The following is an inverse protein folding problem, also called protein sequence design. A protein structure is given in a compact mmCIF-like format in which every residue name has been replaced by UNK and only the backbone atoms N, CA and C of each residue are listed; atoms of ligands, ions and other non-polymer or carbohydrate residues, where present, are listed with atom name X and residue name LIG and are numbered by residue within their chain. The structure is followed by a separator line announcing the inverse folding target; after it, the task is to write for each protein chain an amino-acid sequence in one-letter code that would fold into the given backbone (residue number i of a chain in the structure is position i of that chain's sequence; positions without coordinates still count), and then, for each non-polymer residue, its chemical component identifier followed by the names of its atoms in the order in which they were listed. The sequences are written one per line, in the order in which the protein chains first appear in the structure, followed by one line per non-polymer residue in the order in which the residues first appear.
data_IF_615335841573
#
_entry.id   IF_615335841573
#
_cell.length_a   1.000
_cell.length_b   1.000
_cell.length_c   1.000
_cell.angle_alpha   90.00
_cell.angle_beta   90.00
_cell.angle_gamma   90.00
#
_symmetry.space_group_name_H-M   'P 1'
#
loop_
_entity.id
_entity.type
_entity.pdbx_description
1 polymer ?
#
# COMPACT_ATOMS: atom_id res chain seq x y z
N UNK A 1 26.08 -46.18 -8.68
CA UNK A 1 24.90 -45.70 -7.76
C UNK A 1 26.27 -46.03 -6.67
N UNK A 2 27.43 -44.75 -6.06
CA UNK A 2 28.57 -45.40 -5.36
C UNK A 2 27.74 -44.64 -3.84
N UNK A 3 27.15 -44.07 -3.43
CA UNK A 3 26.72 -42.81 -2.70
C UNK A 3 25.90 -43.33 -1.33
N UNK A 4 25.29 -44.91 -1.73
CA UNK A 4 24.78 -45.27 -0.41
C UNK A 4 23.35 -45.00 -0.34
N UNK A 5 22.90 -43.95 -0.85
CA UNK A 5 21.83 -43.44 -0.70
C UNK A 5 20.52 -44.35 -0.65
N UNK A 6 19.36 -44.30 0.18
CA UNK A 6 18.26 -45.00 0.14
C UNK A 6 17.25 -44.96 -1.33
N UNK A 7 16.84 -45.44 -1.77
CA UNK A 7 16.29 -45.01 -3.19
C UNK A 7 14.89 -45.54 -2.95
N UNK A 8 13.93 -45.76 -3.44
CA UNK A 8 12.35 -45.93 -3.60
C UNK A 8 11.50 -45.02 -2.51
N UNK A 9 9.78 -45.78 -2.02
CA UNK A 9 9.28 -45.41 -1.07
C UNK A 9 9.96 -45.01 0.34
N UNK A 10 10.61 -43.94 0.57
CA UNK A 10 10.99 -43.58 1.85
C UNK A 10 9.67 -42.88 2.73
N UNK A 11 9.96 -43.06 3.95
CA UNK A 11 9.76 -42.27 4.91
C UNK A 11 10.70 -40.95 5.30
N UNK A 12 9.95 -39.35 5.62
CA UNK A 12 10.72 -37.91 5.44
C UNK A 12 11.56 -38.29 6.66
N UNK A 13 10.96 -39.12 8.02
CA UNK A 13 12.02 -38.95 8.86
C UNK A 13 13.22 -40.05 8.65
N UNK A 14 13.32 -40.81 7.75
CA UNK A 14 14.32 -41.68 7.50
C UNK A 14 15.54 -40.70 6.56
N UNK A 15 14.67 -40.01 6.43
CA UNK A 15 15.15 -38.81 5.08
C UNK A 15 16.04 -38.11 5.57
N UNK A 16 15.64 -37.69 6.73
CA UNK A 16 15.74 -36.39 7.38
C UNK A 16 17.23 -37.45 8.22
N UNK A 17 16.83 -38.32 8.90
CA UNK A 17 18.15 -38.75 9.82
C UNK A 17 18.98 -39.41 9.36
N UNK A 18 19.14 -39.97 7.76
CA UNK A 18 20.05 -40.33 6.55
C UNK A 18 21.19 -39.07 6.43
N UNK A 19 20.15 -37.86 5.85
CA UNK A 19 20.90 -36.47 5.79
C UNK A 19 21.67 -36.27 7.14
N UNK A 20 21.16 -36.32 8.13
CA UNK A 20 21.91 -35.91 9.25
C UNK A 20 23.11 -36.79 9.65
N UNK A 21 23.10 -38.15 9.52
CA UNK A 21 24.16 -38.75 9.31
C UNK A 21 25.27 -38.21 8.06
N UNK A 22 24.63 -38.56 7.00
CA UNK A 22 25.50 -37.73 6.01
C UNK A 22 26.30 -35.98 6.14
N UNK A 23 25.58 -35.59 6.53
CA UNK A 23 26.34 -33.95 7.27
C UNK A 23 27.51 -34.14 7.95
N UNK A 24 26.56 -35.02 9.51
CA UNK A 24 27.92 -35.56 10.48
C UNK A 24 29.12 -35.98 10.01
N UNK A 25 29.00 -37.47 9.30
CA UNK A 25 29.84 -37.09 8.26
C UNK A 25 30.78 -36.42 7.16
N UNK A 26 30.00 -36.13 6.39
CA UNK A 26 30.53 -34.58 5.68
C UNK A 26 31.17 -33.78 6.59
N UNK A 27 30.98 -33.31 8.06
CA UNK A 27 31.84 -32.66 8.74
C UNK A 27 33.00 -33.64 9.52
N UNK A 28 33.08 -34.40 9.86
CA UNK A 28 33.90 -35.44 10.34
C UNK A 28 34.99 -35.56 9.30
N UNK A 29 34.81 -35.35 8.10
CA UNK A 29 35.36 -35.75 6.86
C UNK A 29 36.42 -34.46 6.93
N UNK A 30 35.34 -33.26 6.84
CA UNK A 30 35.57 -32.31 6.75
C UNK A 30 37.14 -31.16 7.44
N UNK A 31 36.49 -31.77 8.99
CA UNK A 31 37.36 -31.83 10.45
C UNK A 31 38.61 -32.26 10.24
N UNK A 32 38.85 -33.65 9.19
CA UNK A 32 39.94 -34.31 9.35
C UNK A 32 40.84 -34.06 8.34
N UNK A 33 40.17 -33.32 7.10
CA UNK A 33 41.47 -32.35 6.26
C UNK A 33 42.42 -31.16 6.79
N UNK A 34 43.72 -31.53 6.05
CA UNK A 34 44.32 -30.37 6.50
C UNK A 34 44.13 -28.76 6.40
N UNK A 35 44.48 -28.00 7.06
CA UNK A 35 44.18 -26.53 6.80
C UNK A 35 44.17 -25.93 5.38
N UNK A 36 45.96 -26.39 4.48
CA UNK A 36 45.53 -26.57 3.26
C UNK A 36 44.44 -26.04 2.40
N UNK A 37 44.15 -27.72 2.94
CA UNK A 37 42.77 -28.56 1.55
C UNK A 37 41.77 -27.79 2.43
N UNK A 38 41.32 -27.64 3.33
CA UNK A 38 40.29 -27.16 3.83
C UNK A 38 39.47 -25.98 4.36
N UNK A 39 40.79 -24.39 4.14
CA UNK A 39 40.93 -23.52 3.79
C UNK A 39 40.72 -23.15 5.63
N UNK A 40 40.49 -23.68 6.49
CA UNK A 40 40.34 -23.28 7.63
C UNK A 40 40.60 -21.99 8.71
N UNK A 41 41.78 -21.30 8.04
CA UNK A 41 42.24 -20.19 8.80
C UNK A 41 42.55 -19.92 7.42
N UNK A 42 41.87 -19.50 6.23
CA UNK A 42 42.00 -18.73 4.92
C UNK A 42 41.63 -17.29 5.94
N UNK A 43 42.91 -16.29 5.65
CA UNK A 43 41.97 -15.16 5.27
C UNK A 43 41.08 -14.77 4.81
N UNK A 44 39.70 -13.98 4.70
CA UNK A 44 38.47 -13.38 3.75
C UNK A 44 39.43 -12.18 3.15
N UNK A 45 39.71 -12.35 1.59
CA UNK A 45 40.28 -10.89 0.88
C UNK A 45 39.10 -10.48 0.71
N UNK A 46 38.61 -9.22 0.91
CA UNK A 46 37.76 -8.24 0.62
C UNK A 46 38.08 -7.25 -0.74
N UNK A 47 37.40 -7.31 -1.97
CA UNK A 47 36.94 -6.45 -3.18
C UNK A 47 36.82 -5.37 -3.09
N UNK A 48 36.38 -4.46 -3.66
CA UNK A 48 36.26 -3.20 -4.16
C UNK A 48 35.45 -3.96 -5.32
N UNK A 49 34.25 -3.24 -6.06
CA UNK A 49 33.33 -3.20 -6.90
C UNK A 49 34.16 -3.14 -8.51
N UNK A 50 35.62 -2.67 -8.33
CA UNK A 50 36.64 -2.73 -9.45
C UNK A 50 37.49 -3.56 -9.12
N UNK A 51 37.46 -4.46 -8.27
CA UNK A 51 38.13 -5.73 -8.05
C UNK A 51 39.42 -5.49 -7.40
N UNK A 52 39.84 -4.37 -6.79
CA UNK A 52 40.82 -4.42 -6.18
C UNK A 52 40.80 -4.70 -4.61
N UNK A 53 41.65 -5.18 -3.75
CA UNK A 53 41.97 -5.22 -2.92
C UNK A 53 41.44 -3.95 -1.36
N UNK A 54 40.72 -4.42 -0.57
CA UNK A 54 40.31 -3.61 0.52
C UNK A 54 40.09 -4.11 1.42
N UNK A 55 40.29 -3.26 2.85
CA UNK A 55 40.82 -4.08 4.05
C UNK A 55 39.07 -4.53 4.28
N UNK A 56 38.90 -4.79 5.56
CA UNK A 56 37.37 -5.35 6.07
C UNK A 56 36.72 -3.89 7.06
N UNK A 57 36.74 -3.72 7.27
CA UNK A 57 36.45 -2.40 7.90
C UNK A 57 35.61 -1.17 6.86
N UNK A 58 36.70 -0.99 5.66
CA UNK A 58 36.72 -0.15 4.74
C UNK A 58 34.93 -1.13 4.09
N UNK A 59 35.28 -2.47 3.65
CA UNK A 59 34.19 -2.65 3.06
C UNK A 59 32.79 -2.79 3.73
N UNK A 60 32.83 -3.08 5.07
CA UNK A 60 31.51 -3.20 5.57
C UNK A 60 31.42 -1.60 5.63
N UNK A 61 31.82 -0.44 6.22
CA UNK A 61 31.47 0.83 5.77
C UNK A 61 31.37 1.17 4.41
N UNK A 62 31.21 0.40 3.38
CA UNK A 62 30.92 0.60 2.04
C UNK A 62 29.84 0.35 1.76
N UNK A 63 29.29 -1.33 2.31
CA UNK A 63 27.97 -1.51 2.63
C UNK A 63 27.21 -1.10 3.33
N UNK A 64 27.57 -0.38 4.56
CA UNK A 64 26.25 0.29 5.73
C UNK A 64 26.10 1.36 4.74
N UNK A 65 27.06 1.84 3.79
CA UNK A 65 26.58 2.99 3.15
C UNK A 65 25.96 3.07 1.94
N UNK A 66 25.79 2.12 1.59
CA UNK A 66 24.59 1.66 0.17
C UNK A 66 23.70 1.04 1.20
N UNK A 67 23.82 0.54 2.12
CA UNK A 67 22.51 0.24 3.01
C UNK A 67 21.86 1.24 3.22
N UNK A 68 22.28 2.62 4.01
CA UNK A 68 21.73 3.97 4.47
C UNK A 68 21.30 4.47 3.46
N UNK A 69 21.70 4.66 1.90
CA UNK A 69 21.64 4.88 0.24
C UNK A 69 20.19 4.22 -0.37
N UNK A 70 20.34 3.17 0.30
CA UNK A 70 19.12 2.29 -0.47
C UNK A 70 17.63 2.68 0.51
N UNK A 71 17.57 2.96 2.27
CA UNK A 71 16.97 3.32 2.76
C UNK A 71 16.09 4.72 2.74
N UNK A 72 17.20 5.65 2.30
CA UNK A 72 16.78 7.12 1.86
C UNK A 72 16.00 6.76 0.79
N UNK A 73 16.34 6.16 -0.31
CA UNK A 73 15.40 6.08 -1.37
C UNK A 73 14.44 5.79 -0.92
N UNK A 74 14.62 4.82 -0.08
CA UNK A 74 12.87 4.16 0.09
C UNK A 74 11.93 5.39 0.65
N UNK A 75 12.39 5.74 1.27
CA UNK A 75 12.02 7.19 2.15
C UNK A 75 11.82 8.38 1.33
N UNK A 76 12.75 8.14 -0.11
CA UNK A 76 12.77 9.17 -0.96
C UNK A 76 10.64 9.52 -1.22
N UNK A 77 10.69 10.94 -1.45
CA UNK A 77 9.72 11.90 -1.41
C UNK A 77 8.32 10.85 -2.60
N UNK A 78 9.75 10.55 -3.60
CA UNK A 78 8.56 10.21 -5.15
C UNK A 78 8.07 8.69 -4.91
N UNK A 79 8.90 7.39 -4.28
CA UNK A 79 8.09 6.18 -4.43
C UNK A 79 7.12 6.11 -3.64
N UNK A 80 6.37 7.09 -3.10
CA UNK A 80 5.07 6.78 -2.36
C UNK A 80 3.55 7.84 -3.04
N UNK A 81 2.77 7.22 -2.96
CA UNK A 81 1.41 8.08 -2.92
C UNK A 81 0.60 9.12 -2.78
N UNK A 82 1.18 10.49 -2.92
CA UNK A 82 0.63 11.51 -2.12
C UNK A 82 -0.70 11.69 -1.26
N UNK A 83 -1.57 10.74 -1.84
CA UNK A 83 -2.82 10.53 -0.88
C UNK A 83 -2.16 9.35 0.17
N UNK A 84 -1.49 8.31 0.24
CA UNK A 84 -1.02 7.65 0.78
C UNK A 84 -0.14 8.75 2.08
N UNK A 85 -0.03 9.51 1.79
CA UNK A 85 0.87 10.41 2.68
C UNK A 85 0.13 11.34 3.90
N UNK A 86 -0.88 11.93 2.75
CA UNK A 86 -1.58 12.59 3.54
C UNK A 86 -2.85 11.92 4.39
N UNK A 87 -3.21 10.70 3.83
CA UNK A 87 -4.03 9.64 4.44
C UNK A 87 -3.30 9.56 6.42
N UNK A 88 -1.80 9.35 5.97
CA UNK A 88 -1.25 8.96 7.19
C UNK A 88 -1.29 10.27 8.52
N UNK A 89 -0.84 11.75 7.67
CA UNK A 89 -0.94 12.85 8.55
C UNK A 89 -2.14 12.75 9.05
N UNK A 90 -3.42 12.70 8.53
CA UNK A 90 -4.87 12.59 9.11
C UNK A 90 -4.99 11.96 9.93
N UNK A 91 -4.61 10.74 9.56
CA UNK A 91 -4.75 9.59 10.88
C UNK A 91 -3.64 9.90 11.85
N UNK A 92 -2.42 10.75 12.11
CA UNK A 92 -1.94 10.82 13.07
C UNK A 92 -2.58 11.90 13.62
N UNK A 93 -3.04 12.78 13.12
CA UNK A 93 -3.92 13.85 13.30
C UNK A 93 -5.10 13.57 14.40
N UNK A 94 -5.87 12.39 13.67
CA UNK A 94 -6.88 12.10 14.25
C UNK A 94 -6.95 10.97 15.67
N UNK A 95 -5.39 10.69 15.57
CA UNK A 95 -4.84 9.40 16.78
C UNK A 95 -4.76 10.74 17.82
N UNK A 96 -3.94 11.73 18.20
CA UNK A 96 -3.89 12.79 18.80
C UNK A 96 -5.29 13.66 18.86
N UNK A 97 -6.20 13.54 18.14
CA UNK A 97 -7.37 14.05 18.83
C UNK A 97 -8.40 13.21 19.42
N UNK A 98 -8.28 12.14 19.26
CA UNK A 98 -9.00 10.86 19.55
C UNK A 98 -8.27 10.29 20.87
N UNK A 99 -6.72 10.46 21.78
CA UNK A 99 -6.09 10.63 22.86
C UNK A 99 -6.59 11.12 23.78
N UNK A 100 -6.87 12.68 23.44
CA UNK A 100 -8.07 13.73 24.53
C UNK A 100 -9.14 12.81 24.72
N UNK A 101 -10.08 12.31 23.81
CA UNK A 101 -11.11 12.50 23.88
C UNK A 101 -11.58 10.69 24.74
N UNK A 102 -12.93 10.43 25.79
CA UNK A 102 -13.36 9.35 25.72
C UNK A 102 -13.22 8.05 25.35
N UNK A 103 -13.17 6.91 25.45
CA UNK A 103 -13.32 5.39 24.71
C UNK A 103 -14.71 5.59 24.47
N UNK A 104 -16.02 6.01 24.74
CA UNK A 104 -17.49 6.04 24.66
C UNK A 104 -18.10 6.84 24.28
N UNK A 105 -18.74 7.65 23.09
CA UNK A 105 -19.54 8.44 23.18
C UNK A 105 -20.65 8.44 23.52
N UNK A 106 -20.89 9.24 24.20
CA UNK A 106 -22.14 9.75 25.05
C UNK A 106 -23.24 10.60 24.40
N UNK A 107 -24.45 10.47 24.85
CA UNK A 107 -25.69 11.15 23.92
C UNK A 107 -25.23 12.84 24.04
N UNK A 108 -25.09 13.63 25.08
CA UNK A 108 -24.35 14.83 25.31
C UNK A 108 -22.74 15.09 25.04
N UNK A 109 -22.52 14.17 24.03
CA UNK A 109 -21.11 14.48 23.68
C UNK A 109 -21.54 16.08 22.57
N UNK A 110 -20.69 16.99 23.00
CA UNK A 110 -20.22 18.09 22.27
C UNK A 110 -20.08 18.29 20.99
N UNK A 111 -18.90 17.22 20.32
CA UNK A 111 -18.41 17.31 19.26
C UNK A 111 -19.48 16.43 18.58
N UNK A 112 -20.00 15.50 18.61
CA UNK A 112 -21.16 14.92 18.13
C UNK A 112 -22.14 15.71 17.86
N UNK A 113 -22.58 16.19 18.66
CA UNK A 113 -24.01 17.51 18.35
C UNK A 113 -23.56 18.35 17.68
N UNK A 114 -22.80 19.18 17.67
CA UNK A 114 -21.84 19.96 16.43
C UNK A 114 -22.01 19.55 15.03
N UNK A 115 -21.68 18.29 14.90
CA UNK A 115 -21.69 17.57 13.82
C UNK A 115 -22.90 16.78 13.06
N UNK A 116 -23.60 17.02 14.06
CA UNK A 116 -25.36 16.91 13.85
C UNK A 116 -26.34 17.85 13.40
N UNK A 117 -25.52 18.99 13.78
CA UNK A 117 -26.14 20.53 13.58
C UNK A 117 -25.67 20.56 12.49
N UNK A 118 -24.20 20.35 12.26
CA UNK A 118 -23.69 20.70 10.88
C UNK A 118 -24.03 20.11 9.30
N UNK A 119 -24.49 18.77 10.12
CA UNK A 119 -25.05 18.35 8.61
C UNK A 119 -26.03 18.18 7.95
N UNK A 120 -25.57 18.96 6.23
CA UNK A 120 -27.00 19.20 5.50
C UNK A 120 -27.97 17.57 5.63
N UNK A 121 -29.04 18.52 5.99
CA UNK A 121 -30.40 16.89 5.39
C UNK A 121 -31.34 17.50 4.36
N UNK A 122 -31.28 16.25 3.53
CA UNK A 122 -32.37 16.67 2.22
C UNK A 122 -33.69 16.98 2.79
N UNK A 123 -34.49 17.88 2.22
CA UNK A 123 -35.89 18.67 2.66
C UNK A 123 -35.75 19.17 3.47
N UNK A 124 -34.64 19.66 3.92
CA UNK A 124 -34.68 20.94 4.96
C UNK A 124 -34.87 22.53 4.41
N UNK A 125 -36.33 23.28 4.54
CA UNK A 125 -36.98 24.16 4.37
C UNK A 125 -36.15 25.16 4.82
N UNK A 126 -35.50 25.13 5.46
CA UNK A 126 -34.17 26.31 6.31
C UNK A 126 -33.16 26.25 5.76
N UNK A 127 -32.45 25.11 5.12
CA UNK A 127 -31.21 24.91 3.98
C UNK A 127 -30.82 26.02 3.21
N UNK A 128 -31.75 26.35 2.64
CA UNK A 128 -31.56 27.58 1.78
C UNK A 128 -31.05 28.70 2.55
N UNK A 129 -31.56 29.03 3.37
CA UNK A 129 -31.36 30.39 4.61
C UNK A 129 -29.88 30.13 5.32
N UNK A 130 -30.15 29.38 6.04
CA UNK A 130 -28.50 29.01 6.37
C UNK A 130 -27.63 28.40 5.75
N UNK A 131 -27.51 28.86 4.40
CA UNK A 131 -26.03 28.62 3.36
C UNK A 131 -24.97 29.18 4.16
N UNK A 132 -23.92 28.92 4.86
CA UNK A 132 -23.08 29.02 5.04
C UNK A 132 -22.41 28.81 3.54
N UNK A 133 -21.79 29.81 3.13
CA UNK A 133 -21.50 29.32 1.70
C UNK A 133 -20.55 27.91 1.65
N UNK A 134 -21.01 26.96 0.73
CA UNK A 134 -19.75 26.01 0.84
C UNK A 134 -18.84 26.32 0.25
N UNK A 135 -17.86 25.81 0.41
CA UNK A 135 -16.45 26.56 -0.04
C UNK A 135 -16.75 25.74 -1.35
N UNK A 136 -16.81 26.54 -2.13
CA UNK A 136 -17.40 26.79 -3.82
C UNK A 136 -16.07 24.94 -4.04
N UNK A 137 -16.53 24.16 -4.26
CA UNK A 137 -15.70 22.73 -4.31
C UNK A 137 -15.01 23.40 -5.84
N UNK A 138 -14.30 24.71 -6.10
CA UNK A 138 -13.05 24.50 -6.41
C UNK A 138 -12.59 23.80 -6.09
N UNK A 139 -11.93 22.32 -6.72
CA UNK A 139 -11.58 21.34 -6.48
C UNK A 139 -10.14 21.90 -5.58
N UNK A 140 -9.77 21.25 -4.32
CA UNK A 140 -9.21 21.78 -3.09
C UNK A 140 -7.97 22.52 -3.75
N UNK A 141 -7.93 23.59 -3.14
CA UNK A 141 -6.55 24.20 -3.93
C UNK A 141 -5.29 23.04 -3.31
N UNK A 142 -4.83 22.44 -4.71
CA UNK A 142 -3.61 21.38 -4.94
C UNK A 142 -2.87 22.33 -4.26
N UNK A 143 -2.39 22.10 -2.58
CA UNK A 143 -1.39 22.88 -2.21
C UNK A 143 0.09 23.37 -2.87
N UNK A 144 -0.19 24.22 -4.25
CA UNK A 144 1.22 24.48 -4.82
C UNK A 144 1.95 25.19 -4.24
N UNK A 145 2.66 24.00 -3.86
CA UNK A 145 3.91 24.46 -2.95
C UNK A 145 4.22 25.96 -4.22
N UNK A 146 4.73 27.06 -3.35
CA UNK A 146 5.24 27.64 -4.62
C UNK A 146 6.62 27.08 -4.57
N UNK A 147 6.84 26.16 -5.98
CA UNK A 147 7.72 25.72 -6.46
C UNK A 147 8.06 26.44 -7.64
N UNK A 148 8.81 27.49 -6.92
CA UNK A 148 10.32 28.88 -7.58
C UNK A 148 9.82 28.81 -9.10
N UNK A 149 8.54 29.79 -9.36
CA UNK A 149 8.20 31.20 -10.39
C UNK A 149 7.22 30.39 -11.49
N UNK A 150 7.23 29.40 -10.97
CA UNK A 150 5.91 28.52 -12.47
C UNK A 150 4.61 29.41 -11.60
N UNK A 151 4.03 30.10 -11.89
CA UNK A 151 2.17 30.39 -11.71
C UNK A 151 1.43 28.96 -12.55
N UNK A 152 1.12 27.41 -12.08
CA UNK A 152 -0.06 26.76 -12.34
C UNK A 152 -1.56 27.55 -12.24
N UNK A 153 -2.24 27.82 -13.37
CA UNK A 153 -3.22 28.57 -13.11
C UNK A 153 -4.50 27.73 -12.99
N UNK A 154 -4.90 27.41 -11.96
CA UNK A 154 -5.68 26.59 -11.19
C UNK A 154 -7.11 27.10 -11.69
N UNK A 155 -7.19 27.25 -12.58
CA UNK A 155 -8.65 28.10 -13.01
C UNK A 155 -9.25 26.43 -14.02
N UNK A 156 -10.38 26.13 -14.13
CA UNK A 156 -10.86 25.09 -14.50
C UNK A 156 -11.37 25.25 -16.28
N UNK A 157 -10.53 24.81 -17.36
CA UNK A 157 -10.24 24.46 -18.54
C UNK A 157 -11.79 24.55 -18.98
N UNK A 158 -12.22 25.69 -19.95
CA UNK A 158 -13.41 25.40 -20.97
C UNK A 158 -13.79 24.03 -21.24
N UNK A 159 -13.04 23.14 -21.68
CA UNK A 159 -13.52 21.95 -22.08
C UNK A 159 -13.75 20.86 -20.78
N UNK A 160 -13.80 20.89 -20.10
CA UNK A 160 -13.49 20.61 -18.40
C UNK A 160 -15.07 19.57 -18.55
N UNK A 161 -15.24 18.87 -17.76
CA UNK A 161 -16.31 17.94 -17.52
C UNK A 161 -17.30 19.03 -16.33
N UNK A 162 -16.60 19.18 -15.81
CA UNK A 162 -17.09 20.53 -14.47
C UNK A 162 -17.49 21.99 -15.14
N UNK A 163 -17.10 22.26 -16.41
CA UNK A 163 -17.92 23.38 -16.36
C UNK A 163 -18.94 22.91 -18.06
N UNK A 164 -19.05 21.55 -18.30
CA UNK A 164 -19.61 21.11 -19.23
C UNK A 164 -21.20 20.36 -18.42
N UNK A 165 -20.66 20.35 -17.44
CA UNK A 165 -21.81 19.51 -16.16
C UNK A 165 -22.11 17.96 -16.44
N UNK A 166 -21.01 17.42 -17.37
CA UNK A 166 -21.24 16.12 -17.24
C UNK A 166 -20.77 15.02 -16.42
N UNK A 167 -21.07 14.32 -16.05
CA UNK A 167 -21.14 13.17 -14.66
C UNK A 167 -20.42 12.46 -14.97
N UNK A 168 -19.47 12.56 -14.24
CA UNK A 168 -18.20 11.36 -14.09
C UNK A 168 -18.75 10.30 -14.22
N UNK A 169 -18.28 8.90 -15.47
CA UNK A 169 -18.57 7.81 -14.88
C UNK A 169 -17.90 7.46 -13.57
N UNK A 170 -18.64 6.30 -12.71
CA UNK A 170 -18.22 5.59 -11.64
C UNK A 170 -17.03 4.68 -12.13
N UNK A 171 -16.17 4.83 -10.91
CA UNK A 171 -15.20 3.70 -10.88
C UNK A 171 -15.09 3.27 -9.24
N UNK A 172 -14.85 1.67 -9.30
CA UNK A 172 -14.82 1.11 -8.05
C UNK A 172 -13.74 1.83 -6.72
N UNK A 173 -13.10 3.18 -6.97
CA UNK A 173 -12.58 4.03 -5.92
C UNK A 173 -13.34 4.84 -5.50
N UNK A 174 -14.21 5.37 -6.09
CA UNK A 174 -15.15 6.78 -5.78
C UNK A 174 -13.73 7.70 -6.03
N UNK A 175 -13.07 7.49 -7.52
CA UNK A 175 -12.09 9.03 -7.64
C UNK A 175 -12.79 9.66 -8.92
N UNK A 176 -12.84 11.09 -8.52
CA UNK A 176 -13.60 11.99 -9.37
C UNK A 176 -12.16 12.60 -10.30
N UNK A 177 -12.54 12.76 -11.73
CA UNK A 177 -11.57 13.28 -12.81
C UNK A 177 -11.32 14.11 -12.27
N UNK A 178 -9.90 14.51 -12.68
CA UNK A 178 -9.30 15.65 -12.61
C UNK A 178 -10.02 16.85 -13.52
N UNK A 179 -9.65 18.41 -13.15
CA UNK A 179 -10.33 19.57 -14.15
C UNK A 179 -10.20 19.59 -15.45
N UNK A 180 -9.09 19.04 -15.76
CA UNK A 180 -8.70 18.89 -17.09
C UNK A 180 -9.30 17.49 -17.85
N UNK A 181 -9.98 16.89 -17.20
CA UNK A 181 -10.55 15.71 -17.60
C UNK A 181 -11.96 16.39 -18.73
N UNK A 182 -12.17 16.18 -20.14
CA UNK A 182 -13.34 16.52 -21.20
C UNK A 182 -14.05 15.63 -21.45
N UNK A 183 -14.91 14.97 -19.84
CA UNK A 183 -15.93 14.21 -20.31
C UNK A 183 -16.03 12.85 -21.00
N UNK A 184 -15.37 13.00 -21.80
CA UNK A 184 -15.45 11.41 -23.38
C UNK A 184 -15.14 10.41 -22.34
N UNK A 185 -15.84 9.96 -22.21
CA UNK A 185 -15.62 7.95 -21.59
C UNK A 185 -14.37 7.04 -22.78
N UNK A 186 -13.17 6.96 -22.51
CA UNK A 186 -12.28 6.13 -23.11
C UNK A 186 -11.67 5.19 -22.77
N UNK A 187 -12.76 4.18 -21.73
CA UNK A 187 -12.56 3.13 -21.32
C UNK A 187 -12.57 1.68 -22.32
N UNK A 188 -12.21 0.67 -21.70
CA UNK A 188 -12.64 -0.42 -22.46
C UNK A 188 -13.81 -1.14 -22.19
N UNK A 189 -14.54 -0.89 -20.93
CA UNK A 189 -15.99 -0.73 -20.55
C UNK A 189 -15.85 -1.66 -19.00
N UNK A 190 -14.32 -1.87 -18.91
CA UNK A 190 -14.48 -3.14 -17.81
C UNK A 190 -14.73 -2.64 -16.19
N UNK A 191 -14.74 -1.46 -16.31
CA UNK A 191 -15.98 -0.97 -14.62
C UNK A 191 -17.24 -0.93 -14.66
N UNK A 192 -17.88 -0.91 -15.69
CA UNK A 192 -19.32 -1.01 -16.57
C UNK A 192 -19.73 -2.75 -16.01
N UNK A 193 -18.86 -3.79 -16.66
CA UNK A 193 -18.48 -5.23 -16.22
C UNK A 193 -18.69 -5.56 -15.02
N UNK A 194 -17.65 -4.95 -14.63
CA UNK A 194 -17.55 -5.26 -12.96
C UNK A 194 -18.55 -4.80 -12.07
N UNK A 195 -19.36 -3.68 -12.52
CA UNK A 195 -20.47 -3.59 -11.34
C UNK A 195 -21.52 -4.75 -12.51
N UNK A 196 -21.61 -4.80 -13.35
CA UNK A 196 -22.97 -5.88 -13.21
C UNK A 196 -22.50 -7.07 -13.36
N UNK A 197 -21.50 -7.34 -13.07
CA UNK A 197 -21.40 -8.73 -12.03
C UNK A 197 -21.02 -8.37 -10.60
N UNK A 198 -20.98 -7.92 -9.96
CA UNK A 198 -20.54 -7.78 -8.59
C UNK A 198 -22.57 -7.67 -8.34
N UNK A 199 -23.51 -6.53 -8.94
CA UNK A 199 -24.97 -7.08 -8.82
C UNK A 199 -25.28 -8.37 -9.17
N UNK A 200 -24.76 -8.86 -10.32
CA UNK A 200 -25.45 -10.19 -10.44
C UNK A 200 -24.95 -10.93 -9.22
N UNK A 201 -23.76 -11.25 -8.73
CA UNK A 201 -24.03 -12.41 -7.51
C UNK A 201 -24.09 -11.72 -6.51
N UNK A 202 -24.71 -10.38 -6.15
CA UNK A 202 -25.64 -10.43 -4.95
C UNK A 202 -27.04 -10.54 -4.86
N UNK A 203 -27.61 -10.34 -6.32
CA UNK A 203 -28.24 -10.94 -6.75
C UNK A 203 -28.70 -12.30 -6.54
N UNK A 204 -27.78 -13.37 -6.77
CA UNK A 204 -27.58 -14.77 -7.00
C UNK A 204 -27.74 -14.91 -5.16
N UNK A 205 -27.03 -14.67 -4.69
CA UNK A 205 -26.77 -14.35 -3.42
C UNK A 205 -28.45 -13.94 -1.95
N UNK A 206 -28.80 -13.41 -2.77
CA UNK A 206 -30.38 -12.90 -2.34
C UNK A 206 -30.99 -13.74 -2.47
N UNK A 207 -31.28 -14.33 -3.77
CA UNK A 207 -32.39 -15.65 -4.21
C UNK A 207 -31.81 -17.03 -3.64
N UNK A 208 -30.45 -17.16 -3.64
CA UNK A 208 -30.07 -18.67 -2.56
C UNK A 208 -30.69 -18.43 -1.43
N UNK A 209 -30.37 -17.19 -0.76
CA UNK A 209 -31.16 -17.13 1.06
C UNK A 209 -32.53 -17.41 0.93
N UNK A 210 -33.65 -16.53 -0.10
CA UNK A 210 -34.71 -16.56 -0.18
C UNK A 210 -35.14 -18.29 -0.24
N UNK A 211 -34.83 -18.55 -1.63
CA UNK A 211 -35.03 -20.12 -1.80
C UNK A 211 -34.34 -21.06 -0.25
N UNK A 212 -33.40 -20.94 0.40
CA UNK A 212 -32.84 -21.28 1.52
C UNK A 212 -34.23 -21.44 2.78
N UNK A 213 -34.83 -20.29 2.60
CA UNK A 213 -35.76 -19.73 3.37
C UNK A 213 -37.17 -20.00 3.22
N UNK A 214 -37.70 -20.72 2.16
CA UNK A 214 -38.53 -21.16 1.43
C UNK A 214 -39.35 -22.36 2.25
N UNK A 215 -38.36 -23.36 3.20
CA UNK A 215 -38.87 -24.68 3.10
C UNK A 215 -38.27 -24.73 4.93
N UNK A 216 -38.55 -23.62 5.22
CA UNK A 216 -38.11 -23.34 6.72
C UNK A 216 -39.57 -22.44 7.60
#
# INVERSE_FOLDING_TARGET
MSDGTSTGMVSGRAVAAEMALKRAAEAARFAAMSADVSGRDATTVYRDVRGARVSKDEYVAARDKKKVEFEEERDLAWGGGLKQRREVQERARALEQEHGRPFARTADDRDLEAARREALRWGDPMAHLVKARAPEELAPVLAAGQAKGFLIPQEVPPHSWLRRGVGAPANRYGIRPGRHWDGVDRSNGFEVEMFKRQQELKRRRQAAFEWAQEDM
#
